data_IF_751249496481
#
_entry.id   IF_751249496481
#
_cell.length_a   1.000
_cell.length_b   1.000
_cell.length_c   1.000
_cell.angle_alpha   90.00
_cell.angle_beta   90.00
_cell.angle_gamma   90.00
#
_symmetry.space_group_name_H-M   'P 1'
#
loop_
_entity.id
_entity.type
_entity.pdbx_description
1 polymer ?
#
# COMPACT_ATOMS: atom_id res chain seq x y z
N UNK A 1 -12.39 9.00 5.75
CA UNK A 1 -12.97 8.89 7.31
C UNK A 1 -11.86 9.84 8.28
N UNK A 2 -12.31 10.49 8.84
CA UNK A 2 -11.08 10.69 10.11
C UNK A 2 -11.40 10.16 11.11
N UNK A 3 -10.14 9.68 11.43
CA UNK A 3 -9.79 8.41 12.43
C UNK A 3 -8.52 9.71 13.74
N UNK A 4 -8.32 9.17 15.00
CA UNK A 4 -7.38 9.81 16.14
C UNK A 4 -6.61 8.83 17.00
N UNK A 5 -7.13 7.94 16.83
CA UNK A 5 -6.03 6.71 17.67
C UNK A 5 -5.07 6.04 16.61
N UNK A 6 -3.97 6.91 16.21
CA UNK A 6 -2.79 6.42 15.19
C UNK A 6 -1.59 6.87 15.57
N UNK A 7 -0.68 6.05 15.46
CA UNK A 7 1.06 6.36 15.39
C UNK A 7 1.09 6.46 14.15
N UNK A 8 1.99 7.56 13.56
CA UNK A 8 2.68 7.75 12.05
C UNK A 8 3.64 7.97 12.36
N UNK A 9 4.88 7.30 11.80
CA UNK A 9 6.43 7.14 11.15
C UNK A 9 6.51 7.86 9.57
N UNK A 10 6.88 9.00 9.77
CA UNK A 10 7.59 9.06 8.18
C UNK A 10 9.17 8.21 8.33
N UNK A 11 8.84 8.36 6.51
CA UNK A 11 10.42 7.62 6.00
C UNK A 11 10.81 8.79 4.79
N UNK A 12 12.19 9.06 4.98
CA UNK A 12 12.57 10.40 3.97
C UNK A 12 13.51 9.73 3.30
N UNK A 13 13.62 8.09 3.20
CA UNK A 13 14.51 7.48 2.18
C UNK A 13 13.96 5.95 2.02
N UNK A 14 14.44 5.21 0.55
CA UNK A 14 14.19 3.90 0.96
C UNK A 14 14.44 2.64 1.84
N UNK A 15 16.12 2.80 2.19
CA UNK A 15 16.55 1.67 3.05
C UNK A 15 15.66 1.92 4.05
N UNK A 16 15.67 3.12 5.14
CA UNK A 16 14.88 3.14 6.33
C UNK A 16 13.48 2.18 6.37
N UNK A 17 12.96 2.80 5.46
CA UNK A 17 11.45 2.22 5.09
C UNK A 17 11.20 0.99 4.62
N UNK A 18 11.93 0.59 4.05
CA UNK A 18 12.62 -0.85 3.46
C UNK A 18 12.70 -1.99 4.90
N UNK A 19 13.65 -1.60 5.80
CA UNK A 19 14.03 -1.94 6.69
C UNK A 19 12.92 -2.00 7.33
N UNK A 20 12.02 -0.89 8.08
CA UNK A 20 11.01 -1.21 8.67
C UNK A 20 9.68 -2.02 8.25
N UNK A 21 9.54 -2.22 6.85
CA UNK A 21 8.54 -2.50 6.02
C UNK A 21 9.02 -4.21 6.65
N UNK A 22 10.24 -4.61 6.26
CA UNK A 22 10.63 -6.44 6.11
C UNK A 22 10.42 -6.75 7.47
N UNK A 23 10.53 -5.82 8.84
CA UNK A 23 10.61 -6.32 10.12
C UNK A 23 9.09 -6.47 10.71
N UNK A 24 8.26 -5.78 9.76
CA UNK A 24 6.41 -5.73 10.15
C UNK A 24 6.20 -6.92 9.35
N UNK A 25 6.85 -7.02 7.78
CA UNK A 25 6.57 -8.53 7.42
C UNK A 25 6.74 -9.73 7.90
N UNK A 26 8.13 -9.79 9.02
CA UNK A 26 8.43 -10.91 9.58
C UNK A 26 7.90 -11.26 10.96
N UNK A 27 7.45 -10.48 11.33
CA UNK A 27 6.58 -10.22 12.63
C UNK A 27 4.85 -10.51 12.18
N UNK A 28 4.40 -10.78 11.39
CA UNK A 28 3.36 -10.85 10.68
C UNK A 28 2.79 -12.09 11.31
N UNK A 29 1.16 -12.13 11.05
CA UNK A 29 0.43 -13.34 11.58
C UNK A 29 -0.59 -13.97 10.75
N UNK A 30 -1.31 -13.28 10.35
CA UNK A 30 -2.65 -13.44 9.54
C UNK A 30 -2.62 -13.38 8.21
N UNK A 31 -2.58 -12.48 7.55
CA UNK A 31 -2.20 -11.58 6.49
C UNK A 31 -1.20 -10.87 6.01
N UNK A 32 -0.90 -10.59 4.79
CA UNK A 32 0.05 -9.41 3.77
C UNK A 32 -0.86 -9.14 2.87
N UNK A 33 -1.53 -8.26 2.64
CA UNK A 33 -1.63 -7.20 1.40
C UNK A 33 -0.67 -6.15 0.69
N UNK A 34 -0.53 -6.46 -0.37
CA UNK A 34 0.27 -5.84 -1.22
C UNK A 34 0.12 -5.17 -2.37
N UNK A 35 0.26 -3.68 -2.54
CA UNK A 35 -0.39 -3.19 -3.56
C UNK A 35 1.14 -2.39 -4.07
N UNK A 36 1.92 -2.16 -4.83
CA UNK A 36 2.28 -1.29 -5.83
C UNK A 36 2.72 -1.57 -7.35
N UNK A 37 2.90 -0.48 -7.75
CA UNK A 37 2.82 0.11 -9.40
C UNK A 37 4.01 -0.61 -10.05
N UNK A 38 4.98 -0.47 -8.92
CA UNK A 38 6.19 -1.26 -9.69
C UNK A 38 7.17 -1.83 -8.96
N UNK A 39 7.16 -3.41 -8.87
CA UNK A 39 7.70 -4.43 -8.05
C UNK A 39 8.86 -5.01 -9.17
N UNK A 40 10.17 -4.31 -9.21
CA UNK A 40 11.45 -4.98 -10.08
C UNK A 40 11.67 -6.18 -9.92
N UNK A 41 12.03 -7.24 -10.75
CA UNK A 41 13.25 -8.04 -10.46
C UNK A 41 14.56 -8.21 -10.50
N UNK A 42 14.81 -7.24 -9.82
CA UNK A 42 16.18 -6.70 -8.84
C UNK A 42 16.39 -7.19 -7.56
N UNK A 43 17.39 -6.68 -6.82
CA UNK A 43 17.99 -7.49 -5.35
C UNK A 43 16.48 -7.49 -4.34
N UNK A 44 15.56 -5.90 -4.49
CA UNK A 44 15.12 -5.39 -3.26
C UNK A 44 13.97 -6.14 -3.49
N UNK A 45 13.06 -6.45 -5.28
CA UNK A 45 12.17 -7.30 -4.89
C UNK A 45 12.12 -8.33 -4.69
N UNK A 46 13.14 -8.99 -5.34
CA UNK A 46 13.71 -10.74 -4.83
C UNK A 46 13.44 -10.69 -2.91
N UNK A 47 14.25 -9.62 -2.50
CA UNK A 47 13.95 -9.94 -0.93
C UNK A 47 12.76 -9.68 -0.77
N UNK A 48 12.29 -9.14 -1.22
CA UNK A 48 10.73 -9.04 -0.51
C UNK A 48 9.55 -10.01 -1.04
N UNK A 49 10.00 -10.57 -2.37
CA UNK A 49 8.96 -11.72 -2.69
C UNK A 49 9.56 -13.31 -2.02
N UNK A 50 11.39 -13.29 -1.56
CA UNK A 50 11.25 -14.17 -0.69
C UNK A 50 10.89 -14.11 0.40
N UNK A 51 10.77 -13.55 1.00
CA UNK A 51 10.18 -12.78 3.03
C UNK A 51 8.45 -13.25 2.74
N UNK A 52 7.65 -12.47 2.00
CA UNK A 52 6.22 -12.65 1.46
C UNK A 52 6.40 -14.49 1.25
N UNK A 53 7.37 -15.28 0.61
CA UNK A 53 7.09 -16.56 0.12
C UNK A 53 7.17 -17.10 1.50
N UNK A 54 8.51 -17.11 2.18
CA UNK A 54 8.55 -17.18 3.92
C UNK A 54 7.04 -17.50 4.38
N UNK A 55 6.84 -16.34 4.42
CA UNK A 55 5.06 -15.67 5.42
C UNK A 55 4.18 -16.63 4.87
N UNK A 56 3.93 -17.47 3.85
CA UNK A 56 2.99 -18.32 3.08
C UNK A 56 3.35 -19.23 3.68
N UNK A 57 4.61 -19.76 3.07
CA UNK A 57 4.80 -21.28 3.96
C UNK A 57 4.55 -21.11 5.28
N UNK A 58 4.71 -20.28 6.39
CA UNK A 58 3.87 -20.32 7.87
C UNK A 58 2.76 -20.02 7.94
N UNK A 59 1.96 -20.43 7.04
CA UNK A 59 0.39 -19.95 6.71
C UNK A 59 -0.49 -18.60 6.71
N UNK A 60 0.64 -17.57 6.60
CA UNK A 60 0.22 -16.28 6.49
C UNK A 60 -0.47 -16.14 4.90
N UNK A 61 -1.80 -16.00 4.90
CA UNK A 61 -2.00 -15.23 3.63
C UNK A 61 -1.61 -13.96 3.55
N UNK A 62 -0.98 -14.24 1.95
CA UNK A 62 -0.20 -12.92 1.25
C UNK A 62 -0.78 -13.08 -0.29
N UNK A 63 -1.16 -11.82 -0.61
CA UNK A 63 -1.55 -11.37 -2.01
C UNK A 63 -0.81 -10.16 -2.16
N UNK A 64 -0.48 -10.40 -3.60
CA UNK A 64 0.35 -9.05 -4.32
C UNK A 64 -0.76 -8.95 -5.73
N UNK A 65 -0.58 -7.18 -5.53
CA UNK A 65 -1.35 -6.82 -6.72
C UNK A 65 -0.28 -5.82 -7.71
N UNK A 66 -0.49 -5.60 -8.98
CA UNK A 66 0.63 -5.08 -9.13
C UNK A 66 0.43 -4.73 -10.52
N UNK A 67 0.89 -3.21 -10.93
CA UNK A 67 0.12 -2.92 -12.36
C UNK A 67 1.41 -3.56 -13.42
N UNK A 68 0.37 -3.59 -14.35
CA UNK A 68 0.81 -4.59 -15.68
C UNK A 68 2.20 -3.97 -15.89
N UNK A 69 1.89 -2.54 -16.67
CA UNK A 69 3.26 -1.85 -17.16
C UNK A 69 4.19 -0.76 -16.19
N UNK A 70 3.98 -0.91 -15.23
CA UNK A 70 4.72 -0.01 -13.87
C UNK A 70 5.81 -1.49 -13.95
N UNK A 71 5.38 -2.50 -14.19
CA UNK A 71 5.98 -3.85 -13.93
C UNK A 71 6.86 -4.71 -14.57
N UNK A 72 6.85 -3.79 -15.94
CA UNK A 72 7.47 -4.32 -17.35
C UNK A 72 6.77 -5.64 -17.83
N UNK A 73 5.43 -5.67 -17.33
CA UNK A 73 4.80 -6.77 -17.76
C UNK A 73 4.66 -7.95 -15.91
N UNK A 74 3.54 -8.63 -16.23
CA UNK A 74 3.36 -10.00 -15.51
C UNK A 74 5.19 -10.93 -15.30
N UNK A 75 5.96 -10.29 -13.83
CA UNK A 75 6.78 -11.31 -14.04
C UNK A 75 6.29 -12.71 -13.75
N UNK A 76 5.98 -13.54 -14.40
CA UNK A 76 5.72 -15.17 -14.16
C UNK A 76 6.81 -15.62 -12.94
N UNK A 77 7.99 -15.16 -13.54
CA UNK A 77 8.95 -16.27 -12.47
C UNK A 77 9.75 -15.58 -11.30
N UNK A 78 9.18 -14.47 -11.16
CA UNK A 78 9.27 -13.30 -9.83
C UNK A 78 8.16 -14.47 -8.49
N UNK A 79 7.04 -14.40 -9.07
CA UNK A 79 6.19 -15.04 -7.92
C UNK A 79 5.88 -16.21 -7.88
N UNK A 80 6.54 -16.87 -9.19
CA UNK A 80 6.20 -18.50 -8.99
C UNK A 80 6.79 -18.90 -7.98
N UNK A 81 7.90 -19.18 -6.92
CA UNK A 81 7.90 -19.26 -5.76
C UNK A 81 6.62 -18.78 -4.58
N UNK A 82 6.16 -17.73 -4.41
CA UNK A 82 5.03 -17.10 -3.91
C UNK A 82 4.08 -17.92 -4.58
N UNK A 83 3.77 -18.14 -5.61
CA UNK A 83 2.26 -18.97 -5.71
C UNK A 83 2.62 -20.24 -5.19
N UNK A 84 4.05 -21.15 -5.39
CA UNK A 84 4.49 -22.60 -4.72
C UNK A 84 4.20 -22.78 -3.35
N UNK A 85 3.91 -21.62 -2.82
CA UNK A 85 4.50 -21.32 -1.26
C UNK A 85 2.75 -21.24 -0.64
N UNK A 86 1.89 -21.07 -1.96
CA UNK A 86 -0.04 -20.38 -1.95
C UNK A 86 -0.05 -19.48 -1.84
N UNK A 87 0.74 -18.21 -1.90
CA UNK A 87 0.36 -16.97 -2.28
C UNK A 87 0.01 -16.69 -3.41
N UNK A 88 -0.38 -15.52 -3.67
CA UNK A 88 -1.64 -14.72 -4.92
C UNK A 88 -1.07 -13.33 -5.39
N UNK A 89 -0.63 -13.84 -6.61
CA UNK A 89 -0.27 -12.75 -7.16
C UNK A 89 -1.24 -12.14 -8.37
N UNK A 90 -1.67 -11.05 -8.83
CA UNK A 90 -2.62 -10.43 -9.90
C UNK A 90 -2.05 -9.20 -10.74
N UNK A 91 -2.19 -9.03 -12.01
CA UNK A 91 -1.59 -7.64 -12.53
C UNK A 91 -3.15 -6.78 -12.53
N UNK A 92 -3.21 -5.52 -11.89
CA UNK A 92 -4.48 -5.12 -11.71
C UNK A 92 -5.12 -5.04 -12.95
N UNK A 93 -6.34 -4.95 -12.74
CA UNK A 93 -7.55 -4.79 -14.48
C UNK A 93 -6.65 -5.50 -15.73
N UNK A 94 -5.91 -6.43 -15.33
CA UNK A 94 -5.05 -7.11 -16.54
C UNK A 94 -6.32 -7.25 -17.99
N UNK A 95 -5.77 -6.63 -18.86
CA UNK A 95 -6.55 -7.18 -20.24
C UNK A 95 -5.95 -7.25 -21.24
N UNK A 96 -6.13 -8.41 -22.01
CA UNK A 96 -6.06 -8.93 -22.99
C UNK A 96 -5.64 -8.13 -23.83
N UNK A 97 -5.59 -6.90 -24.45
CA UNK A 97 -5.98 -5.73 -25.58
C UNK A 97 -5.41 -4.59 -24.30
N UNK A 98 -4.51 -4.29 -25.65
CA UNK A 98 -3.71 -2.87 -24.89
C UNK A 98 -5.04 -1.71 -25.79
N UNK A 99 -5.97 -1.58 -26.17
CA UNK A 99 -6.40 -0.20 -26.38
C UNK A 99 -7.90 -0.43 -26.05
N UNK A 100 -7.74 -1.18 -24.45
CA UNK A 100 -9.58 -0.62 -23.82
C UNK A 100 -9.05 0.30 -23.03
N UNK A 101 -10.05 0.91 -22.72
CA UNK A 101 -10.25 2.22 -21.65
C UNK A 101 -10.33 2.05 -20.34
N UNK A 102 -9.84 0.84 -20.11
CA UNK A 102 -9.38 0.02 -18.56
C UNK A 102 -7.74 0.09 -19.00
N UNK A 103 -7.03 0.10 -19.56
CA UNK A 103 -5.86 0.70 -19.78
C UNK A 103 -4.84 2.06 -19.12
N UNK A 104 -6.02 2.61 -19.24
CA UNK A 104 -5.99 4.09 -18.58
C UNK A 104 -6.15 3.86 -16.84
N UNK A 105 -6.77 3.38 -16.36
CA UNK A 105 -6.89 2.51 -15.02
C UNK A 105 -5.81 2.31 -14.28
N UNK A 106 -4.68 2.82 -13.99
CA UNK A 106 -3.43 2.63 -13.82
C UNK A 106 -3.63 1.99 -12.07
N UNK A 107 -2.69 1.43 -11.60
CA UNK A 107 -2.53 0.91 -10.12
C UNK A 107 -1.47 2.02 -9.89
N UNK A 108 -1.64 3.53 -9.24
CA UNK A 108 -0.45 4.28 -9.06
C UNK A 108 0.03 4.17 -7.28
N UNK A 109 -0.99 3.35 -6.71
CA UNK A 109 -0.72 2.75 -5.63
C UNK A 109 0.37 2.29 -5.28
N UNK A 110 1.08 2.92 -3.68
CA UNK A 110 2.08 1.30 -2.50
C UNK A 110 1.78 1.91 -1.47
N UNK A 111 0.94 0.56 -1.21
CA UNK A 111 -0.02 0.47 -0.52
C UNK A 111 0.35 -1.10 0.30
N UNK A 112 0.61 -1.18 1.43
CA UNK A 112 0.97 -2.61 2.23
C UNK A 112 0.13 -2.29 3.60
N UNK A 113 -0.79 -3.49 3.64
CA UNK A 113 -1.45 -3.46 5.02
C UNK A 113 -0.82 -5.18 5.43
N UNK A 114 -0.67 -5.14 6.74
CA UNK A 114 0.07 -6.41 7.51
C UNK A 114 -1.02 -6.69 8.72
N UNK A 115 -1.57 -7.75 8.65
CA UNK A 115 -2.91 -8.30 9.46
C UNK A 115 -3.57 -7.48 10.01
N UNK A 116 -4.54 -6.34 9.42
CA UNK A 116 -5.09 -5.20 9.34
C UNK A 116 -4.93 -4.11 10.58
N UNK A 117 -3.23 -4.43 10.72
CA UNK A 117 -2.79 -3.26 12.23
C UNK A 117 -1.90 -2.17 11.94
N UNK A 118 -1.03 -3.04 10.77
CA UNK A 118 0.05 -1.94 10.44
C UNK A 118 -0.18 -1.35 8.82
N UNK A 119 -0.23 -0.50 8.74
CA UNK A 119 -0.55 -0.10 6.88
C UNK A 119 0.79 0.81 6.48
N UNK A 120 1.33 0.72 5.38
CA UNK A 120 2.47 1.70 4.89
C UNK A 120 1.91 2.29 3.35
N UNK A 121 1.96 3.52 3.59
CA UNK A 121 1.71 4.02 2.26
C UNK A 121 2.55 5.07 1.94
N UNK A 122 2.78 5.48 0.24
CA UNK A 122 3.81 6.69 -0.22
C UNK A 122 4.20 6.95 -1.48
N UNK A 123 5.35 7.36 -1.65
CA UNK A 123 5.89 7.51 -3.12
C UNK A 123 6.55 6.09 -3.63
N UNK A 124 7.42 5.41 -2.40
CA UNK A 124 8.57 4.64 -3.20
C UNK A 124 8.32 3.28 -3.29
N UNK A 125 8.40 2.88 -5.01
CA UNK A 125 8.00 1.56 -5.06
C UNK A 125 8.88 0.53 -4.89
N UNK A 126 9.75 -0.83 -5.65
CA UNK A 126 9.52 -1.95 -4.85
C UNK A 126 10.75 -1.88 -6.21
N UNK A 127 12.27 -1.37 -5.66
CA UNK A 127 13.34 -1.68 -6.27
C UNK A 127 14.40 -0.76 -5.89
N UNK A 128 15.69 -1.30 -6.47
CA UNK A 128 17.39 -1.42 -6.43
C UNK A 128 17.45 -0.15 -6.60
N UNK A 129 17.11 0.77 -7.07
CA UNK A 129 16.83 2.48 -7.67
C UNK A 129 16.49 3.04 -6.24
N UNK A 130 15.29 2.71 -5.38
CA UNK A 130 14.79 3.20 -4.37
C UNK A 130 15.35 3.26 -2.91
N UNK A 131 16.57 2.32 -2.89
CA UNK A 131 17.70 2.31 -1.95
C UNK A 131 18.91 2.64 -2.72
N UNK A 132 19.24 3.07 -3.57
CA UNK A 132 20.33 4.16 -3.73
C UNK A 132 21.28 2.95 -4.07
N UNK A 133 21.15 2.03 -5.07
CA UNK A 133 21.80 1.31 -5.73
C UNK A 133 22.15 1.15 -7.41
N UNK A 134 21.04 2.28 -7.92
CA UNK A 134 21.35 2.95 -8.94
C UNK A 134 22.33 4.34 -9.15
N UNK A 135 23.18 3.48 -10.41
CA UNK A 135 24.49 4.77 -10.58
C UNK A 135 23.75 5.79 -11.17
N UNK A 136 22.65 5.92 -11.94
CA UNK A 136 21.79 6.40 -12.88
C UNK A 136 21.21 7.52 -11.94
N UNK A 137 20.45 6.81 -11.02
CA UNK A 137 19.57 7.64 -9.88
C UNK A 137 20.08 8.01 -8.56
N UNK A 138 20.93 7.96 -8.29
CA UNK A 138 21.98 8.26 -7.10
C UNK A 138 20.47 7.94 -5.91
N UNK A 139 20.86 8.15 -4.75
CA UNK A 139 19.87 8.72 -3.50
C UNK A 139 18.45 9.26 -4.05
N UNK A 140 18.03 8.06 -4.08
CA UNK A 140 16.20 8.81 -4.48
C UNK A 140 15.64 8.46 -2.89
N UNK A 141 15.10 10.21 -3.51
CA UNK A 141 14.42 11.05 -2.37
C UNK A 141 12.82 10.69 -2.61
N UNK A 142 12.06 10.15 -1.71
CA UNK A 142 10.83 10.04 -1.70
C UNK A 142 10.39 10.00 -0.36
N UNK A 143 9.07 9.95 0.13
CA UNK A 143 8.11 10.16 1.35
C UNK A 143 7.44 8.85 1.20
N UNK A 144 7.22 8.16 2.81
CA UNK A 144 7.13 7.04 2.78
C UNK A 144 5.86 6.85 4.36
N UNK A 145 4.81 6.37 4.39
CA UNK A 145 4.88 6.64 6.08
C UNK A 145 4.03 5.26 6.26
N UNK A 146 4.59 5.18 7.55
CA UNK A 146 3.90 3.88 8.28
C UNK A 146 2.98 4.28 9.33
N UNK A 147 1.57 3.15 9.50
CA UNK A 147 1.10 4.17 10.34
C UNK A 147 0.46 2.88 11.02
N UNK A 148 0.03 2.84 12.08
CA UNK A 148 -0.66 1.68 13.15
C UNK A 148 -1.75 2.34 13.77
N UNK A 149 -2.80 1.94 14.05
CA UNK A 149 -4.18 2.43 14.39
C UNK A 149 -5.23 2.22 13.58
N UNK A 150 -6.30 3.15 13.76
CA UNK A 150 -7.77 2.99 12.82
C UNK A 150 -7.81 3.47 11.48
N UNK A 151 -6.49 4.34 11.08
CA UNK A 151 -6.80 4.83 9.67
C UNK A 151 -6.18 3.43 9.09
N UNK A 152 -5.79 2.24 9.17
CA UNK A 152 -5.15 1.44 8.58
C UNK A 152 -6.69 0.43 8.14
N UNK A 153 -7.44 0.36 8.77
CA UNK A 153 -8.98 -0.36 8.19
C UNK A 153 -9.45 0.56 6.97
N UNK A 154 -9.43 1.88 6.91
CA UNK A 154 -9.15 2.44 5.45
C UNK A 154 -8.55 2.09 4.34
N UNK A 155 -7.09 1.84 4.87
CA UNK A 155 -6.13 0.88 3.62
C UNK A 155 -6.37 -0.39 3.45
N UNK A 156 -6.59 -1.31 4.13
CA UNK A 156 -7.58 -2.53 4.16
C UNK A 156 -8.79 -2.48 3.41
N UNK A 157 -9.66 -1.67 3.27
CA UNK A 157 -10.66 -1.21 2.62
C UNK A 157 -10.44 -0.96 1.15
N UNK A 158 -9.29 -0.15 1.05
CA UNK A 158 -8.74 0.58 -0.44
C UNK A 158 -8.39 -1.09 -0.95
N UNK A 159 -7.46 -1.72 -0.66
CA UNK A 159 -6.78 -2.88 -0.64
C UNK A 159 -8.17 -3.58 -1.47
N UNK A 160 -9.12 -4.24 -0.67
CA UNK A 160 -10.05 -5.16 -0.89
C UNK A 160 -10.93 -4.78 -2.18
N UNK A 161 -11.07 -3.41 -2.84
CA UNK A 161 -11.66 -2.51 -3.31
C UNK A 161 -11.00 -2.88 -4.74
N UNK A 162 -9.63 -3.06 -5.20
CA UNK A 162 -8.57 -2.94 -5.99
C UNK A 162 -8.45 -4.48 -6.30
N UNK A 163 -8.33 -4.99 -5.12
CA UNK A 163 -8.03 -6.94 -5.38
C UNK A 163 -9.75 -7.59 -5.94
N UNK A 164 -10.52 -6.81 -5.08
CA UNK A 164 -12.34 -7.50 -5.62
C UNK A 164 -12.34 -6.83 -6.93
N UNK A 165 -12.30 -6.32 -7.79
CA UNK A 165 -12.38 -5.04 -9.03
C UNK A 165 -11.67 -6.09 -10.07
N UNK A 166 -10.19 -7.07 -9.27
CA UNK A 166 -9.37 -7.48 -10.26
C UNK A 166 -9.50 -9.07 -10.28
N UNK A 167 -9.95 -9.60 -9.10
CA UNK A 167 -10.18 -11.01 -8.58
C UNK A 167 -11.77 -11.59 -9.52
N UNK A 168 -11.12 -12.50 -9.96
CA UNK A 168 -12.40 -13.71 -10.67
C UNK A 168 -13.32 -14.10 -9.24
N UNK A 169 -14.90 -14.51 -9.32
CA UNK A 169 -15.45 -14.33 -7.93
C UNK A 169 -15.13 -15.17 -7.37
N UNK A 170 -15.06 -16.19 -7.41
CA UNK A 170 -14.10 -17.27 -6.54
C UNK A 170 -13.09 -16.90 -5.29
N UNK A 171 -12.34 -15.75 -6.21
CA UNK A 171 -11.23 -15.35 -5.11
C UNK A 171 -11.17 -13.95 -4.36
N UNK A 172 -12.62 -13.22 -5.01
CA UNK A 172 -12.96 -12.44 -3.69
C UNK A 172 -12.98 -12.57 -2.84
N UNK A 173 -12.29 -11.04 -1.94
CA UNK A 173 -12.26 -11.23 -0.42
C UNK A 173 -13.63 -10.87 -0.08
N UNK A 174 -13.75 -11.34 1.00
CA UNK A 174 -15.15 -10.91 1.70
C UNK A 174 -14.76 -10.09 3.13
N UNK A 175 -15.49 -9.17 3.78
CA UNK A 175 -15.56 -8.47 5.29
C UNK A 175 -15.65 -9.41 6.37
N UNK A 176 -14.52 -9.91 7.33
CA UNK A 176 -14.19 -10.76 8.12
C UNK A 176 -13.37 -9.99 9.32
N UNK A 177 -13.78 -10.17 10.76
CA UNK A 177 -13.28 -9.67 11.99
C UNK A 177 -11.77 -9.99 11.39
N UNK A 178 -11.21 -10.91 10.94
CA UNK A 178 -9.67 -11.42 11.05
C UNK A 178 -8.93 -10.19 10.29
N UNK A 179 -9.65 -9.49 8.92
CA UNK A 179 -9.47 -8.60 8.17
C UNK A 179 -9.49 -7.37 8.61
N UNK A 180 -10.44 -7.00 9.65
CA UNK A 180 -10.87 -5.85 9.89
C UNK A 180 -11.17 -6.18 11.45
N UNK A 181 -9.97 -6.04 11.88
CA UNK A 181 -9.87 -6.06 13.65
C UNK A 181 -10.52 -4.93 14.64
N UNK A 182 -11.47 -5.16 15.37
CA UNK A 182 -12.01 -3.95 16.63
C UNK A 182 -10.85 -3.15 17.21
N UNK A 183 -9.85 -4.26 17.53
CA UNK A 183 -8.93 -3.55 18.34
C UNK A 183 -8.35 -3.08 17.57
N UNK A 184 -7.06 -1.71 17.37
CA UNK A 184 -6.33 -1.48 16.57
C UNK A 184 -5.44 -0.62 18.09
N UNK A 185 -3.97 -1.95 17.66
CA UNK A 185 -3.17 -1.38 18.65
C UNK A 185 -2.67 0.19 18.44
N UNK A 186 -2.90 1.13 17.93
CA UNK A 186 -2.86 2.36 18.01
C UNK A 186 -2.97 2.97 19.36
N UNK A 187 -1.79 2.92 19.96
CA UNK A 187 -2.10 3.76 21.48
C UNK A 187 -1.46 5.46 20.80
N UNK A 188 -1.31 5.54 19.84
CA UNK A 188 -0.90 7.13 19.21
C UNK A 188 -2.35 7.63 19.42
N UNK A 189 -2.00 9.29 19.27
CA UNK A 189 -2.88 10.36 19.18
C UNK A 189 -2.86 11.28 18.07
N UNK A 190 -2.41 10.74 17.22
CA UNK A 190 -2.09 11.55 15.55
C UNK A 190 -3.55 11.03 14.87
N UNK A 191 -4.57 12.62 14.57
CA UNK A 191 -5.68 12.31 13.85
C UNK A 191 -4.95 12.22 12.10
N UNK A 192 -5.23 11.05 11.36
CA UNK A 192 -5.43 10.59 10.19
C UNK A 192 -6.26 10.65 9.33
N UNK A 193 -6.90 11.40 8.01
CA UNK A 193 -7.45 11.07 7.12
C UNK A 193 -6.94 10.70 6.08
N UNK A 194 -7.38 9.17 5.88
CA UNK A 194 -7.00 8.48 4.15
C UNK A 194 -8.19 9.49 3.17
N UNK A 195 -6.94 9.85 2.08
CA UNK A 195 -7.48 10.07 0.78
C UNK A 195 -7.49 9.57 0.08
N UNK A 196 -8.42 8.76 -1.35
CA UNK A 196 -7.97 8.21 -2.30
C UNK A 196 -8.71 8.68 -3.70
N UNK A 197 -7.87 8.72 -4.45
CA UNK A 197 -8.12 8.61 -5.66
C UNK A 197 -8.78 7.54 -6.40
N UNK A 198 -9.76 7.64 -7.69
CA UNK A 198 -10.06 6.24 -8.27
C UNK A 198 -10.89 7.13 -9.42
N UNK A 199 -10.91 5.96 -10.62
CA UNK A 199 -11.69 6.15 -11.89
C UNK A 199 -13.48 7.15 -11.64
N UNK A 200 -13.57 5.91 -10.10
CA UNK A 200 -15.24 5.96 -9.69
C UNK A 200 -15.55 6.68 -9.30
N UNK A 201 -14.62 8.01 -8.57
CA UNK A 201 -14.85 9.53 -8.18
C UNK A 201 -14.75 10.57 -9.13
N UNK A 202 -15.35 11.61 -8.70
CA UNK A 202 -14.98 12.95 -8.92
C UNK A 202 -13.41 13.69 -8.13
N UNK A 203 -12.59 13.56 -8.73
CA UNK A 203 -11.07 13.25 -8.10
C UNK A 203 -11.43 14.72 -8.07
N UNK A 204 -11.55 15.63 -9.05
CA UNK A 204 -11.15 17.01 -8.98
C UNK A 204 -11.82 17.88 -7.26
N UNK A 205 -12.25 17.50 -7.52
CA UNK A 205 -13.69 17.71 -6.03
C UNK A 205 -12.83 17.66 -4.68
N UNK A 206 -12.67 16.36 -4.12
CA UNK A 206 -12.15 16.14 -3.06
C UNK A 206 -10.56 16.15 -3.09
N UNK A 207 -9.86 16.47 -3.67
CA UNK A 207 -8.71 16.50 -3.45
C UNK A 207 -8.59 18.14 -3.70
N UNK A 208 -8.97 18.50 -4.50
CA UNK A 208 -8.75 20.57 -4.45
C UNK A 208 -10.05 20.75 -2.89
N UNK A 209 -10.96 20.07 -2.77
CA UNK A 209 -11.71 20.61 -1.56
C UNK A 209 -11.15 20.39 -0.34
N UNK A 210 -10.89 19.13 -0.21
CA UNK A 210 -9.71 18.52 1.29
C UNK A 210 -8.56 19.45 1.14
N UNK A 211 -7.61 20.04 -0.01
CA UNK A 211 -6.67 20.62 0.15
C UNK A 211 -6.99 21.87 0.66
N UNK A 212 -7.76 22.40 0.22
CA UNK A 212 -8.43 24.17 0.64
C UNK A 212 -9.09 24.03 2.01
N UNK A 213 -9.77 22.84 2.33
CA UNK A 213 -10.57 22.83 3.65
C UNK A 213 -9.41 23.02 4.79
N UNK A 214 -8.28 22.25 4.23
CA UNK A 214 -6.51 21.81 5.01
C UNK A 214 -6.15 23.23 5.30
N UNK A 215 -5.91 24.61 4.15
CA UNK A 215 -5.88 25.51 4.03
C UNK A 215 -6.37 26.63 5.20
N UNK A 216 -7.58 26.64 4.63
CA UNK A 216 -8.70 27.07 5.64
C UNK A 216 -8.79 26.87 7.40
N UNK A 217 -8.27 25.50 7.41
CA UNK A 217 -8.10 24.75 8.80
C UNK A 217 -6.93 25.36 9.19
N UNK A 218 -5.68 25.37 8.70
CA UNK A 218 -4.15 25.64 9.04
C UNK A 218 -4.41 27.52 9.40
N UNK A 219 -4.82 28.04 9.01
CA UNK A 219 -5.67 29.39 9.39
C UNK A 219 -6.13 29.73 10.47
N UNK A 220 -7.01 28.67 11.03
CA UNK A 220 -7.54 28.75 11.97
C UNK A 220 -6.78 27.95 13.30
N UNK A 221 -6.14 27.39 12.74
CA UNK A 221 -5.24 25.96 13.95
C UNK A 221 -4.12 26.74 14.20
N UNK A 222 -4.01 28.00 13.58
CA UNK A 222 -2.47 28.89 14.82
C UNK A 222 -3.63 29.44 16.16
N UNK A 223 -4.22 28.47 16.19
CA UNK A 223 -4.73 28.58 17.82
C UNK A 223 -5.01 27.40 18.74
N UNK A 224 -5.08 26.08 17.72
CA UNK A 224 -4.93 24.42 18.61
C UNK A 224 -3.91 23.87 18.34
N UNK A 225 -3.46 23.23 18.98
CA UNK A 225 -2.19 22.23 18.49
C UNK A 225 -2.92 20.86 17.94
N UNK A 226 -3.18 20.87 16.96
CA UNK A 226 -3.38 19.39 16.30
C UNK A 226 -2.94 19.03 15.21
N UNK A 227 -2.20 18.16 15.23
CA UNK A 227 -1.59 17.66 13.68
C UNK A 227 -2.55 17.06 12.63
N UNK A 228 -2.77 17.11 11.50
CA UNK A 228 -3.86 16.26 10.71
C UNK A 228 -3.02 16.16 10.09
N UNK A 229 -2.42 14.56 9.17
CA UNK A 229 -2.40 14.43 8.34
C UNK A 229 -2.99 13.84 7.32
N UNK A 230 -3.14 14.27 5.77
CA UNK A 230 -3.72 13.56 4.65
C UNK A 230 -2.99 12.68 3.60
N UNK A 231 -2.99 11.44 3.51
CA UNK A 231 -2.14 10.91 3.24
C UNK A 231 -2.86 10.77 1.38
N UNK A 232 -2.36 10.49 0.50
CA UNK A 232 -3.16 10.36 -0.80
C UNK A 232 -2.76 8.61 -1.07
N UNK A 233 -3.61 8.05 -1.10
CA UNK A 233 -3.49 6.60 -1.29
C UNK A 233 -4.04 6.55 -3.03
#
# INVERSE_FOLDING_TARGET
>A
MLTQKNEVRLFNNGPEKFKALFEDIRNAKNHINVEYFSIFDDELGNQLVDLLTEKAHEGVKVRVLFDQFGSHGRNKKLYERLRAAGGQDMAFLESPWPITFRANFRLHRKLVVIDGKIGYIGGLNVGDEYVGKSKKFGNWRDTHTRIVGDAVLALQGRFFMDWNATAKKENKLQFSKDYFPNDTEGNGNTAVQIVTSGPDQDTQQLSKGTCVKLLQRVNQLQFKHRTLFLIKG
#
